data_IF_734095701099
#
_entry.id   IF_734095701099
#
_cell.length_a   1.000
_cell.length_b   1.000
_cell.length_c   1.000
_cell.angle_alpha   90.00
_cell.angle_beta   90.00
_cell.angle_gamma   90.00
#
_symmetry.space_group_name_H-M   'P 1'
#
loop_
_entity.id
_entity.type
_entity.pdbx_description
1 polymer ?
#
# COMPACT_ATOMS: atom_id res chain seq x y z
N UNK A 1 -9.10 4.24 4.85
CA UNK A 1 -7.97 2.51 5.82
C UNK A 1 -8.78 0.96 4.98
N UNK A 2 -10.13 1.34 5.65
CA UNK A 2 -10.66 -0.34 4.91
C UNK A 2 -10.53 -1.09 3.94
N UNK A 3 -10.01 0.13 2.24
CA UNK A 3 -9.95 -0.41 0.92
C UNK A 3 -8.71 -0.47 1.22
N UNK A 4 -7.68 0.72 1.49
CA UNK A 4 -5.72 0.26 1.40
C UNK A 4 -5.86 -0.94 2.65
N UNK A 5 -6.24 -1.32 3.64
CA UNK A 5 -6.10 -2.50 4.42
C UNK A 5 -5.78 -3.91 4.17
N UNK A 6 -7.33 -3.87 2.94
CA UNK A 6 -7.27 -4.93 1.38
C UNK A 6 -6.18 -4.95 0.61
N UNK A 7 -5.62 -4.39 0.44
CA UNK A 7 -4.58 -4.07 -0.40
C UNK A 7 -4.46 -3.01 -1.79
N UNK A 8 -5.64 -2.48 -1.45
CA UNK A 8 -6.06 -1.11 -2.24
C UNK A 8 -4.72 -0.12 -2.76
N UNK A 9 -4.13 -0.13 -3.49
CA UNK A 9 -2.76 1.56 -3.63
C UNK A 9 -3.82 2.57 -2.91
N UNK A 10 -2.92 3.36 -2.17
CA UNK A 10 -3.44 4.45 -1.52
C UNK A 10 -4.33 5.48 -2.46
N UNK A 11 -3.32 5.84 -4.28
CA UNK A 11 -4.01 6.45 -4.53
C UNK A 11 -5.27 6.18 -5.36
N UNK A 12 -5.70 5.24 -5.47
CA UNK A 12 -6.63 4.59 -6.04
C UNK A 12 -7.88 4.49 -5.53
N UNK A 13 -7.66 4.27 -4.02
CA UNK A 13 -8.00 4.73 -2.31
C UNK A 13 -8.80 5.64 -2.74
N UNK A 14 -7.93 6.59 -2.65
CA UNK A 14 -8.20 8.45 -2.56
C UNK A 14 -9.21 8.69 -3.45
N UNK A 15 -8.34 8.57 -4.53
CA UNK A 15 -9.69 9.01 -6.35
C UNK A 15 -10.81 8.08 -5.95
N UNK A 16 -11.32 7.24 -5.68
CA UNK A 16 -11.97 6.39 -5.49
C UNK A 16 -13.07 6.94 -4.47
N UNK A 17 -12.52 7.39 -3.31
CA UNK A 17 -13.34 7.82 -2.33
C UNK A 17 -13.81 9.11 -2.23
N UNK A 18 -12.96 9.89 -2.64
CA UNK A 18 -13.05 11.23 -2.95
C UNK A 18 -14.74 12.11 -3.18
N UNK A 19 -14.98 11.82 -4.36
CA UNK A 19 -16.70 12.23 -4.35
C UNK A 19 -17.10 12.17 -3.43
N UNK A 20 -17.29 11.20 -2.27
CA UNK A 20 -18.34 10.83 -0.90
C UNK A 20 -17.60 11.60 0.25
N UNK A 21 -16.07 11.55 0.31
CA UNK A 21 -15.02 12.51 1.22
C UNK A 21 -15.82 13.86 0.76
N UNK A 22 -15.64 14.82 0.13
CA UNK A 22 -16.08 15.78 -0.39
C UNK A 22 -17.61 16.23 -0.19
N UNK A 23 -18.46 15.07 -0.36
CA UNK A 23 -19.74 15.43 -0.26
C UNK A 23 -20.19 15.69 0.93
N UNK A 24 -19.89 14.68 2.07
CA UNK A 24 -19.80 14.51 3.77
C UNK A 24 -19.29 15.91 3.93
N UNK A 25 -18.19 16.61 3.49
CA UNK A 25 -17.28 17.36 4.06
C UNK A 25 -17.87 18.81 4.02
N UNK A 26 -18.04 19.05 2.43
CA UNK A 26 -19.80 19.95 2.56
C UNK A 26 -20.71 19.83 3.28
N UNK A 27 -21.49 19.13 3.69
CA UNK A 27 -22.33 18.74 4.82
C UNK A 27 -22.06 19.06 5.92
N UNK A 28 -20.93 18.61 6.65
CA UNK A 28 -20.16 18.96 7.37
C UNK A 28 -19.85 19.93 7.82
N UNK A 29 -19.54 20.88 6.81
CA UNK A 29 -18.61 22.05 6.98
C UNK A 29 -17.15 21.91 7.44
N UNK A 30 -16.85 21.06 6.36
CA UNK A 30 -15.15 20.65 6.67
C UNK A 30 -14.10 21.55 5.69
N UNK A 31 -13.32 22.17 6.35
CA UNK A 31 -12.26 22.47 5.37
C UNK A 31 -11.77 21.56 4.85
N UNK A 32 -11.21 21.90 3.05
CA UNK A 32 -10.76 21.09 2.16
C UNK A 32 -9.24 20.04 2.41
N UNK A 33 -8.67 20.85 3.67
CA UNK A 33 -7.29 20.95 3.91
C UNK A 33 -7.98 19.31 5.03
N UNK A 34 -8.58 19.85 5.99
CA UNK A 34 -9.02 18.03 6.81
C UNK A 34 -9.69 16.93 6.26
N UNK A 35 -10.43 17.25 5.33
CA UNK A 35 -10.97 16.48 4.42
C UNK A 35 -9.53 15.63 3.55
N UNK A 36 -8.82 16.01 3.13
CA UNK A 36 -7.52 15.46 2.28
C UNK A 36 -6.74 14.58 3.35
N UNK A 37 -6.64 15.43 4.23
CA UNK A 37 -5.63 14.94 5.07
C UNK A 37 -5.90 13.56 5.68
N UNK A 38 -7.57 13.37 6.38
CA UNK A 38 -8.38 12.96 6.69
C UNK A 38 -8.08 11.48 5.74
N UNK A 39 -7.95 11.27 4.28
CA UNK A 39 -8.51 10.63 3.31
C UNK A 39 -7.04 10.04 3.05
N UNK A 40 -6.20 10.97 3.11
CA UNK A 40 -4.64 10.92 2.82
C UNK A 40 -3.94 9.99 4.12
N UNK A 41 -4.00 10.58 5.02
CA UNK A 41 -3.68 9.38 6.40
C UNK A 41 -4.61 8.16 6.89
N UNK A 42 -5.98 8.57 6.76
CA UNK A 42 -6.88 7.01 6.49
C UNK A 42 -5.93 6.22 5.99
N UNK A 43 -6.04 6.53 4.77
CA UNK A 43 -5.30 6.02 3.40
C UNK A 43 -3.82 4.98 3.54
N UNK A 44 -3.26 5.97 4.15
CA UNK A 44 -1.61 5.42 4.36
C UNK A 44 -1.47 4.66 6.05
N UNK A 45 -2.71 4.89 6.64
CA UNK A 45 -2.68 4.06 7.73
C UNK A 45 -3.02 2.52 7.64
N UNK A 46 -4.38 2.80 6.62
CA UNK A 46 -4.39 1.32 6.06
C UNK A 46 -3.42 -0.11 5.25
N UNK A 47 -2.80 1.21 4.44
CA UNK A 47 -1.64 0.39 3.60
C UNK A 47 -0.48 0.32 5.11
N UNK A 48 -0.30 0.25 6.05
CA UNK A 48 0.42 -0.14 6.82
C UNK A 48 0.29 -1.42 7.19
N UNK A 49 -1.07 -2.09 7.03
CA UNK A 49 -1.28 -3.31 7.21
C UNK A 49 -2.09 -4.23 6.51
N UNK A 50 -1.56 -4.09 5.44
CA UNK A 50 -2.28 -4.60 3.91
C UNK A 50 -1.16 -5.74 3.17
N UNK A 51 -1.18 -6.33 2.31
CA UNK A 51 -0.44 -7.03 1.32
C UNK A 51 -0.53 -5.88 -0.03
N UNK A 52 0.37 -5.02 0.34
CA UNK A 52 0.89 -4.30 -0.84
C UNK A 52 2.53 -4.18 -0.81
N UNK A 53 2.98 -3.56 -2.22
CA UNK A 53 4.19 -4.12 -2.72
C UNK A 53 5.34 -3.40 -1.20
N UNK A 54 5.02 -2.25 -0.45
CA UNK A 54 6.04 -1.91 0.59
C UNK A 54 6.00 -3.46 1.59
N UNK A 55 4.75 -3.99 1.94
CA UNK A 55 5.16 -5.00 3.24
C UNK A 55 5.61 -6.03 2.11
N UNK A 56 5.44 -6.68 0.75
CA UNK A 56 5.62 -7.43 0.25
C UNK A 56 7.67 -7.49 0.03
N UNK A 57 7.76 -5.99 -0.14
CA UNK A 57 9.23 -5.45 -0.63
C UNK A 57 10.23 -5.66 0.74
N UNK A 58 9.37 -5.49 2.22
CA UNK A 58 10.20 -5.90 3.72
C UNK A 58 10.01 -7.20 3.75
N UNK A 59 9.02 -8.17 3.89
CA UNK A 59 9.09 -9.66 4.04
C UNK A 59 9.67 -10.71 2.92
N UNK A 60 10.21 -10.13 2.11
CA UNK A 60 11.19 -10.40 1.03
C UNK A 60 12.78 -10.39 1.34
N UNK A 61 12.88 -8.85 1.44
CA UNK A 61 13.91 -8.99 2.86
C UNK A 61 14.72 -9.24 3.64
N UNK A 62 13.77 -9.40 4.23
CA UNK A 62 14.16 -10.08 6.12
C UNK A 62 13.75 -11.67 6.22
N UNK A 63 13.27 -12.06 5.21
CA UNK A 63 12.37 -13.74 4.63
C UNK A 63 11.96 -14.02 5.81
N UNK A 64 10.84 -13.13 6.00
CA UNK A 64 9.70 -13.34 7.01
C UNK A 64 8.51 -13.55 6.19
N UNK A 65 7.55 -14.34 6.92
CA UNK A 65 6.31 -14.49 6.39
C UNK A 65 5.47 -12.76 6.42
N UNK A 66 4.70 -12.89 4.60
CA UNK A 66 3.95 -11.65 4.64
C UNK A 66 3.11 -11.01 5.42
N UNK A 67 2.34 -12.55 6.21
CA UNK A 67 1.04 -12.27 6.88
C UNK A 67 1.87 -11.80 8.76
N UNK A 68 2.87 -11.69 9.05
CA UNK A 68 3.86 -11.70 9.73
C UNK A 68 4.11 -9.76 10.12
N UNK A 69 4.42 -9.48 8.69
CA UNK A 69 4.59 -8.24 8.57
C UNK A 69 3.15 -7.26 8.77
N UNK A 70 2.27 -7.63 8.18
CA UNK A 70 1.02 -7.20 8.00
C UNK A 70 0.10 -7.35 9.45
N UNK A 71 0.38 -8.16 10.03
CA UNK A 71 0.05 -8.55 11.59
C UNK A 71 0.84 -7.12 12.59
N UNK A 72 2.11 -7.21 11.99
CA UNK A 72 2.97 -5.76 13.02
C UNK A 72 2.76 -4.54 12.39
N UNK A 73 2.05 -4.25 11.63
CA UNK A 73 1.60 -3.09 10.79
C UNK A 73 0.40 -2.77 11.16
N UNK A 74 -0.54 -3.62 11.61
CA UNK A 74 -1.96 -3.19 12.62
C UNK A 74 -1.42 -2.49 13.52
N UNK A 75 -0.91 -2.11 15.09
CA UNK A 75 -0.93 -1.62 15.57
C UNK A 75 -0.03 -0.17 15.19
N UNK A 76 0.75 0.08 14.42
CA UNK A 76 1.14 1.39 14.09
C UNK A 76 -0.06 1.90 13.17
N UNK A 77 -0.59 1.36 12.13
CA UNK A 77 -1.30 1.66 11.34
C UNK A 77 -2.75 2.09 12.26
N UNK A 78 -3.34 1.69 13.53
CA UNK A 78 -4.22 2.37 14.24
C UNK A 78 -3.93 3.66 14.71
N UNK A 79 -2.45 3.70 15.34
CA UNK A 79 -2.00 5.17 15.72
C UNK A 79 -2.00 5.83 15.02
N UNK A 80 -1.60 5.53 13.59
CA UNK A 80 -1.51 6.79 12.29
C UNK A 80 -2.77 6.92 12.16
N UNK A 81 -3.77 5.90 11.94
CA UNK A 81 -5.15 6.46 11.99
C UNK A 81 -5.92 7.49 12.90
N UNK A 82 -5.60 7.38 14.26
CA UNK A 82 -5.77 8.04 15.23
C UNK A 82 -5.38 9.66 15.04
N UNK A 83 -3.48 9.56 15.43
CA UNK A 83 -2.62 10.60 14.93
C UNK A 83 -3.35 11.51 13.57
N UNK A 84 -3.91 10.68 12.52
CA UNK A 84 -4.33 11.48 11.18
C UNK A 84 -5.79 12.07 11.90
N UNK A 85 -6.48 11.55 12.41
CA UNK A 85 -7.79 11.83 13.13
C UNK A 85 -7.48 13.22 14.03
N UNK A 86 -6.86 13.19 14.81
CA UNK A 86 -6.92 14.21 15.87
C UNK A 86 -5.90 15.78 15.02
N UNK A 87 -5.14 15.25 13.87
CA UNK A 87 -4.38 16.55 13.19
C UNK A 87 -5.46 16.85 11.91
N UNK A 88 -6.70 16.43 11.53
CA UNK A 88 -7.25 16.72 10.34
C UNK A 88 -8.60 17.30 11.76
N UNK A 89 -8.59 17.09 12.45
CA UNK A 89 -10.03 18.01 13.97
C UNK A 89 -9.28 18.86 14.28
N UNK A 90 -7.84 19.13 13.89
CA UNK A 90 -7.43 20.24 14.45
C UNK A 90 -7.44 21.66 13.08
N UNK A 91 -7.69 20.65 11.77
CA UNK A 91 -7.75 21.55 10.66
C UNK A 91 -8.65 22.05 10.40
N UNK A 92 -10.07 21.55 10.52
CA UNK A 92 -11.48 21.79 10.17
C UNK A 92 -12.03 23.15 10.13
N UNK A 93 -11.27 23.86 10.56
CA UNK A 93 -11.86 25.45 10.33
C UNK A 93 -10.45 26.40 9.96
N UNK A 94 -9.84 25.73 9.72
CA UNK A 94 -8.26 25.64 8.50
C UNK A 94 -8.43 25.91 7.58
N UNK A 95 -7.80 27.06 6.22
CA UNK A 95 -8.22 27.40 5.47
C UNK A 95 -9.78 27.26 4.68
N UNK A 96 -9.88 27.39 3.66
CA UNK A 96 -11.09 26.98 2.54
C UNK A 96 -12.06 26.25 2.68
N UNK A 97 -13.63 26.02 2.55
CA UNK A 97 -13.89 25.11 3.09
C UNK A 97 -14.45 24.51 1.87
N UNK A 98 -15.26 23.07 2.02
CA UNK A 98 -15.63 22.71 0.65
C UNK A 98 -16.33 23.01 -0.21
N UNK A 99 -17.05 23.53 -1.07
CA UNK A 99 -17.81 24.26 -1.85
C UNK A 99 -18.48 23.13 -2.26
N UNK A 100 -20.34 23.60 -3.39
CA UNK A 100 -20.71 22.98 -3.55
C UNK A 100 -20.45 22.34 -4.96
N UNK A 101 -19.85 23.17 -5.94
CA UNK A 101 -19.52 22.84 -7.31
C UNK A 101 -18.08 22.21 -7.39
N UNK A 102 -17.73 21.71 -5.65
CA UNK A 102 -16.49 20.73 -5.47
C UNK A 102 -17.14 19.28 -5.11
N UNK A 103 -18.34 19.01 -5.24
CA UNK A 103 -18.59 18.12 -5.03
C UNK A 103 -19.36 17.39 -6.23
N UNK A 104 -18.73 16.38 -6.39
CA UNK A 104 -19.05 15.65 -7.99
C UNK A 104 -20.48 14.51 -7.76
N UNK A 105 -21.54 14.85 -8.37
CA UNK A 105 -22.46 13.71 -8.49
C UNK A 105 -22.09 12.60 -8.87
N UNK A 106 -21.82 11.29 -8.54
CA UNK A 106 -21.64 9.93 -9.44
C UNK A 106 -22.86 9.50 -9.78
N UNK A 107 -23.16 9.27 -10.96
CA UNK A 107 -24.10 8.69 -11.31
C UNK A 107 -23.97 7.54 -11.32
N UNK A 108 -24.77 6.91 -10.35
CA UNK A 108 -24.23 5.48 -10.40
C UNK A 108 -25.82 4.43 -11.55
N UNK A 109 -26.37 4.94 -12.83
CA UNK A 109 -27.16 4.43 -13.59
C UNK A 109 -26.55 3.26 -14.24
N UNK A 110 -25.29 2.35 -13.77
CA UNK A 110 -24.60 1.87 -14.94
C UNK A 110 -23.60 1.06 -14.01
N UNK A 111 -24.10 0.13 -13.13
CA UNK A 111 -23.52 -0.19 -11.83
C UNK A 111 -23.73 -1.58 -12.35
N UNK A 112 -22.72 -2.83 -12.20
CA UNK A 112 -23.22 -4.07 -12.71
C UNK A 112 -23.98 -4.45 -11.10
N UNK A 113 -24.73 -5.24 -11.04
CA UNK A 113 -25.25 -5.78 -9.85
C UNK A 113 -24.09 -6.23 -8.69
N UNK A 114 -24.00 -6.26 -7.74
CA UNK A 114 -23.14 -6.96 -6.43
C UNK A 114 -22.58 -8.32 -7.12
N UNK A 115 -23.92 -9.05 -7.10
CA UNK A 115 -23.35 -10.66 -7.16
C UNK A 115 -22.21 -10.77 -8.71
N UNK A 116 -22.26 -10.28 -9.50
CA UNK A 116 -21.87 -10.25 -10.89
C UNK A 116 -20.37 -9.64 -9.92
N UNK A 117 -20.43 -8.66 -9.53
CA UNK A 117 -18.73 -8.07 -9.24
C UNK A 117 -18.27 -8.66 -8.55
N UNK A 118 -18.55 -9.61 -7.66
CA UNK A 118 -18.00 -10.63 -6.69
C UNK A 118 -17.38 -11.76 -6.69
N UNK A 119 -18.16 -12.64 -8.47
CA UNK A 119 -17.83 -13.74 -9.03
C UNK A 119 -16.41 -13.49 -9.92
N UNK A 120 -15.43 -12.49 -10.34
CA UNK A 120 -14.03 -12.18 -10.56
C UNK A 120 -13.54 -12.58 -9.38
N UNK A 121 -13.41 -11.86 -7.95
CA UNK A 121 -12.55 -12.45 -7.27
C UNK A 121 -12.63 -13.59 -6.37
N UNK A 122 -13.71 -14.25 -6.23
CA UNK A 122 -13.89 -15.83 -5.92
C UNK A 122 -13.73 -16.63 -6.74
N UNK A 123 -13.60 -16.07 -7.94
CA UNK A 123 -13.09 -17.85 -8.95
C UNK A 123 -11.58 -17.34 -9.02
N UNK A 124 -11.01 -16.18 -8.63
CA UNK A 124 -9.37 -16.14 -8.56
C UNK A 124 -9.19 -16.72 -7.33
N UNK A 125 -9.87 -16.75 -6.57
CA UNK A 125 -9.14 -17.28 -4.76
C UNK A 125 -9.55 -18.35 -4.80
N UNK A 126 -10.61 -19.05 -5.60
CA UNK A 126 -10.89 -20.58 -5.74
C UNK A 126 -9.92 -20.97 -6.47
N UNK A 127 -9.46 -20.47 -7.81
CA UNK A 127 -8.14 -20.90 -8.37
C UNK A 127 -6.93 -21.33 -7.68
N UNK A 128 -6.60 -20.30 -6.75
CA UNK A 128 -5.29 -20.32 -5.89
C UNK A 128 -5.41 -21.32 -4.99
N UNK A 129 -6.87 -21.18 -4.11
CA UNK A 129 -7.25 -22.26 -2.75
C UNK A 129 -6.97 -23.53 -3.21
N UNK A 130 -7.24 -24.15 -4.64
CA UNK A 130 -7.06 -25.82 -4.81
C UNK A 130 -5.58 -25.99 -4.52
N UNK A 131 -4.46 -24.76 -4.37
CA UNK A 131 -3.26 -25.75 -3.74
C UNK A 131 -3.28 -26.04 -2.68
N UNK A 132 -3.85 -25.56 -1.58
CA UNK A 132 -4.39 -26.11 -0.13
C UNK A 132 -4.98 -27.25 -0.19
N UNK A 133 -5.99 -27.42 -0.88
CA UNK A 133 -7.26 -28.52 -1.03
C UNK A 133 -7.16 -29.27 -1.24
N UNK A 134 -6.21 -29.54 -2.78
CA UNK A 134 -6.68 -30.50 -3.46
C UNK A 134 -4.86 -30.70 -4.04
N UNK A 135 -3.99 -30.14 -3.76
CA UNK A 135 -2.53 -30.46 -4.26
C UNK A 135 -2.23 -29.67 -5.52
N UNK A 136 -3.56 -29.34 -6.10
CA UNK A 136 -3.51 -28.48 -7.92
C UNK A 136 -2.96 -27.09 -7.38
N UNK A 137 -1.34 -27.00 -7.98
CA UNK A 137 -0.55 -25.42 -8.10
C UNK A 137 -1.58 -24.78 -9.41
N UNK A 138 -2.06 -24.14 -9.10
CA UNK A 138 -2.54 -23.00 -9.99
C UNK A 138 -1.39 -21.25 -10.21
N UNK A 139 -0.58 -21.66 -11.26
CA UNK A 139 0.08 -20.66 -10.93
C UNK A 139 -0.61 -19.05 -10.90
N UNK A 140 -0.83 -18.15 -10.12
CA UNK A 140 -1.33 -16.90 -10.26
C UNK A 140 -1.20 -16.16 -11.33
N UNK A 141 -0.46 -16.35 -12.62
CA UNK A 141 -0.24 -15.27 -13.22
C UNK A 141 -1.50 -15.67 -14.14
N UNK A 142 -1.72 -16.80 -13.94
CA UNK A 142 -3.40 -17.61 -14.83
C UNK A 142 -4.45 -17.56 -14.09
N UNK A 143 -4.21 -17.68 -12.74
CA UNK A 143 -5.56 -17.58 -11.84
C UNK A 143 -6.30 -16.54 -11.76
N UNK A 144 -4.97 -15.39 -11.55
CA UNK A 144 -5.65 -13.88 -12.06
C UNK A 144 -6.27 -13.41 -13.06
N UNK A 145 -6.04 -13.85 -14.22
CA UNK A 145 -6.28 -13.21 -15.48
C UNK A 145 -7.77 -14.42 -15.66
N UNK A 146 -8.29 -15.45 -15.34
CA UNK A 146 -9.01 -16.29 -15.48
C UNK A 146 -10.40 -15.98 -14.95
N UNK A 147 -9.72 -15.29 -13.78
CA UNK A 147 -10.96 -14.70 -12.96
C UNK A 147 -11.18 -13.12 -13.19
N UNK A 148 -10.32 -12.24 -13.83
CA UNK A 148 -10.55 -11.26 -14.41
C UNK A 148 -11.84 -11.58 -15.66
N UNK A 149 -11.18 -12.26 -16.55
CA UNK A 149 -12.07 -12.91 -17.84
C UNK A 149 -13.69 -13.04 -17.65
N UNK A 150 -13.68 -14.18 -15.81
CA UNK A 150 -15.02 -15.25 -15.94
C UNK A 150 -15.49 -13.88 -15.48
N UNK A 151 -15.45 -13.11 -14.75
CA UNK A 151 -16.15 -11.77 -13.63
C UNK A 151 -16.52 -10.60 -15.00
N UNK A 152 -15.53 -10.72 -16.02
CA UNK A 152 -15.93 -10.05 -17.18
C UNK A 152 -17.07 -10.60 -18.00
N UNK A 153 -17.23 -11.46 -18.29
CA UNK A 153 -18.01 -12.49 -19.14
C UNK A 153 -19.68 -12.55 -17.92
N UNK A 154 -19.73 -12.97 -16.92
CA UNK A 154 -21.33 -12.81 -15.76
C UNK A 154 -21.38 -11.25 -15.97
N UNK A 155 -20.10 -10.05 -15.72
CA UNK A 155 -20.53 -8.79 -15.77
C UNK A 155 -21.81 -8.26 -17.26
N UNK A 156 -21.26 -9.25 -18.33
CA UNK A 156 -22.01 -9.05 -19.42
C UNK A 156 -21.05 -8.28 -20.74
N UNK A 157 -20.02 -7.86 -19.89
CA UNK A 157 -18.75 -6.41 -19.92
C UNK A 157 -17.91 -7.58 -21.41
N UNK A 158 -18.00 -8.78 -21.24
CA UNK A 158 -17.27 -9.19 -22.79
C UNK A 158 -16.38 -8.70 -23.75
N UNK A 159 -16.98 -7.80 -24.34
CA UNK A 159 -16.80 -6.58 -25.68
C UNK A 159 -15.41 -5.41 -24.76
N UNK A 160 -15.40 -5.08 -23.45
CA UNK A 160 -15.12 -4.09 -22.55
C UNK A 160 -13.61 -5.32 -22.06
N UNK A 161 -13.44 -6.42 -22.11
CA UNK A 161 -12.51 -6.96 -21.59
C UNK A 161 -10.70 -6.68 -21.69
N UNK A 162 -10.94 -5.91 -23.19
CA UNK A 162 -9.43 -5.30 -23.56
C UNK A 162 -9.41 -4.47 -23.23
N UNK A 163 -10.08 -3.18 -23.03
CA UNK A 163 -10.42 -2.17 -22.35
C UNK A 163 -10.06 -2.65 -20.69
N UNK A 164 -10.24 -3.15 -19.96
CA UNK A 164 -10.02 -3.91 -18.53
C UNK A 164 -8.82 -3.73 -18.52
N UNK A 165 -7.70 -5.10 -19.07
CA UNK A 165 -6.75 -5.50 -19.23
C UNK A 165 -5.69 -4.46 -19.25
N UNK A 166 -5.84 -3.31 -20.78
CA UNK A 166 -5.20 -2.19 -20.76
C UNK A 166 -5.06 -1.38 -19.70
N UNK A 167 -6.33 -1.13 -19.00
CA UNK A 167 -6.49 -0.14 -17.71
C UNK A 167 -5.90 -0.77 -16.60
N UNK A 168 -5.88 -2.03 -16.56
CA UNK A 168 -5.36 -2.45 -15.17
C UNK A 168 -3.64 -2.19 -15.62
N UNK A 169 -3.11 -2.90 -16.86
CA UNK A 169 -1.67 -2.49 -16.97
C UNK A 169 -1.21 -1.43 -16.99
N UNK A 170 -2.01 -0.44 -17.17
CA UNK A 170 -1.24 0.69 -17.51
C UNK A 170 -1.69 1.50 -15.59
N UNK A 171 -2.26 0.89 -15.00
CA UNK A 171 -2.27 1.39 -13.75
C UNK A 171 -0.94 0.13 -13.05
N UNK A 172 -0.03 -0.33 -13.22
CA UNK A 172 0.37 -1.33 -12.68
C UNK A 172 1.75 -0.86 -13.50
N UNK A 173 1.71 -0.41 -14.88
CA UNK A 173 3.39 0.36 -15.15
C UNK A 173 3.87 1.28 -14.20
N UNK A 174 3.26 1.95 -13.81
CA UNK A 174 3.91 2.74 -12.75
C UNK A 174 4.87 1.92 -11.74
N UNK A 175 4.24 1.39 -11.15
CA UNK A 175 4.44 0.52 -9.97
C UNK A 175 5.64 -0.73 -10.80
N UNK A 176 5.88 -1.21 -11.84
CA UNK A 176 6.24 -2.46 -12.32
C UNK A 176 7.90 -1.20 -12.43
N UNK A 177 7.94 -0.27 -13.26
CA UNK A 177 8.95 0.52 -13.36
C UNK A 177 9.63 1.14 -11.88
N UNK A 178 8.69 1.67 -11.27
CA UNK A 178 9.25 1.78 -9.82
C UNK A 178 10.26 0.63 -9.37
N UNK A 179 9.19 -0.63 -9.04
CA UNK A 179 10.35 -1.77 -8.92
C UNK A 179 11.52 -1.77 -9.07
N UNK A 180 11.57 -2.46 -10.56
CA UNK A 180 12.64 -1.52 -11.35
C UNK A 180 13.95 -1.02 -11.28
N UNK A 181 13.12 0.42 -11.09
CA UNK A 181 14.34 1.85 -10.42
C UNK A 181 14.53 1.80 -8.98
N UNK A 182 13.81 0.90 -8.51
CA UNK A 182 14.13 0.94 -6.69
C UNK A 182 15.26 -0.10 -6.65
N UNK A 183 14.78 -1.35 -7.28
CA UNK A 183 15.83 -2.38 -7.37
C UNK A 183 17.76 -1.68 -8.05
N UNK A 184 17.57 -1.07 -8.98
CA UNK A 184 18.49 -0.46 -9.35
C UNK A 184 19.68 0.19 -8.30
N UNK A 185 18.06 0.76 -7.46
CA UNK A 185 19.13 2.80 -6.82
C UNK A 185 19.49 1.58 -5.73
N UNK A 186 18.68 0.57 -5.03
CA UNK A 186 19.22 -0.48 -4.01
C UNK A 186 20.12 -0.72 -4.49
N UNK A 187 20.59 -1.49 -5.82
CA UNK A 187 21.92 -2.03 -5.88
C UNK A 187 22.78 -1.05 -6.00
N UNK A 188 22.73 0.32 -5.95
CA UNK A 188 23.76 1.23 -5.96
C UNK A 188 23.78 1.89 -4.84
N UNK A 189 22.58 1.73 -3.60
CA UNK A 189 23.24 2.22 -2.13
C UNK A 189 23.99 1.32 -1.27
N UNK A 190 23.48 0.09 -1.96
CA UNK A 190 24.35 -1.34 -0.98
C UNK A 190 25.66 -1.12 -1.39
N UNK A 191 25.87 -0.83 -2.71
CA UNK A 191 27.57 -0.78 -2.91
C UNK A 191 27.90 0.69 -2.96
N UNK A 192 27.28 1.27 -1.88
CA UNK A 192 28.05 2.66 -2.06
C UNK A 192 28.52 2.74 -0.34
N UNK A 193 29.33 4.21 -0.47
CA UNK A 193 29.87 4.43 1.49
C UNK A 193 28.08 5.04 2.04
N UNK A 194 26.99 5.21 1.28
CA UNK A 194 26.28 5.67 2.23
C UNK A 194 25.75 4.60 2.68
N UNK A 195 25.95 3.21 2.74
CA UNK A 195 25.18 2.31 4.32
C UNK A 195 26.25 2.50 5.43
N UNK A 196 27.42 2.38 4.83
CA UNK A 196 28.83 2.16 6.22
C UNK A 196 28.74 3.80 7.23
N UNK A 197 28.42 5.02 6.21
CA UNK A 197 28.21 6.19 6.69
C UNK A 197 27.18 6.51 7.75
N UNK A 198 25.95 5.88 6.93
CA UNK A 198 24.60 5.96 7.93
C UNK A 198 25.25 5.30 9.50
N UNK A 199 25.47 4.05 9.49
CA UNK A 199 25.69 3.29 10.47
C UNK A 199 27.32 3.76 11.05
N UNK A 200 28.34 4.54 10.64
CA UNK A 200 29.38 5.16 11.75
C UNK A 200 28.28 6.92 12.28
N UNK A 201 27.77 7.48 12.08
CA UNK A 201 26.79 8.16 12.22
C UNK A 201 25.87 7.65 13.31
N UNK A 202 25.46 6.93 13.18
CA UNK A 202 24.48 5.99 14.42
C UNK A 202 25.21 5.74 15.34
N UNK A 203 26.15 5.02 15.33
CA UNK A 203 27.62 4.49 15.98
C UNK A 203 27.74 5.67 16.96
N UNK A 204 28.25 6.37 16.14
CA UNK A 204 29.15 7.77 16.64
C UNK A 204 27.84 8.40 17.49
N UNK A 205 26.82 8.88 17.22
CA UNK A 205 25.71 9.36 18.12
C UNK A 205 25.60 8.47 19.70
N UNK A 206 26.23 7.45 19.53
CA UNK A 206 25.70 6.33 20.55
C UNK A 206 23.76 6.17 20.45
N UNK A 207 23.55 6.39 19.53
CA UNK A 207 22.27 5.65 18.94
C UNK A 207 21.75 4.43 19.69
N UNK A 208 20.49 3.83 20.40
CA UNK A 208 19.95 2.43 20.26
C UNK A 208 20.16 1.76 19.10
N UNK A 209 20.36 0.51 18.27
CA UNK A 209 20.36 0.03 17.54
C UNK A 209 19.62 -0.42 16.67
N UNK A 210 18.20 -0.09 17.34
CA UNK A 210 16.44 -0.70 17.43
C UNK A 210 16.49 0.34 16.25
N UNK A 211 16.87 2.02 16.51
CA UNK A 211 16.52 3.00 15.47
C UNK A 211 17.26 2.97 14.06
N UNK A 212 18.02 1.89 14.03
CA UNK A 212 18.50 2.59 12.41
C UNK A 212 16.97 1.96 11.74
N UNK A 213 16.19 1.13 12.26
CA UNK A 213 15.31 0.46 11.14
C UNK A 213 14.38 1.75 11.13
N UNK A 214 14.03 2.57 11.88
CA UNK A 214 13.03 3.76 11.58
C UNK A 214 13.39 5.06 10.87
N UNK A 215 15.01 5.05 11.06
CA UNK A 215 15.66 6.34 11.03
C UNK A 215 16.12 5.62 9.18
N UNK A 216 16.64 4.62 8.98
CA UNK A 216 16.97 4.02 6.98
C UNK A 216 15.84 4.21 6.96
N UNK A 217 14.34 3.73 7.28
CA UNK A 217 13.11 3.70 6.66
C UNK A 217 13.29 5.13 6.54
N UNK A 218 12.88 5.79 7.20
CA UNK A 218 12.52 7.22 6.70
C UNK A 218 13.42 8.06 5.98
N UNK A 219 14.62 7.97 5.54
CA UNK A 219 15.99 8.42 5.16
C UNK A 219 15.76 8.05 3.79
N UNK A 220 15.59 6.56 3.49
CA UNK A 220 15.47 5.54 2.26
C UNK A 220 13.90 6.96 1.44
N UNK A 221 13.01 6.79 2.47
CA UNK A 221 11.83 6.89 2.12
C UNK A 221 12.29 8.46 1.65
N UNK A 222 12.52 9.57 1.68
CA UNK A 222 12.78 10.88 1.44
C UNK A 222 13.65 10.89 0.53
N UNK A 223 14.98 9.96 0.43
CA UNK A 223 15.66 10.06 -0.59
C UNK A 223 15.06 10.01 -2.30
N UNK A 224 14.20 8.43 -1.73
CA UNK A 224 13.42 8.14 -3.37
C UNK A 224 11.87 8.83 -3.50
N UNK A 225 11.84 9.67 -2.61
CA UNK A 225 10.56 10.59 -2.59
C UNK A 225 9.25 9.72 -2.65
N UNK A 226 9.69 8.56 -2.24
CA UNK A 226 8.46 6.90 -2.78
C UNK A 226 8.74 6.10 -1.70
N UNK A 227 7.15 6.07 -0.76
CA UNK A 227 7.13 5.15 0.38
C UNK A 227 7.49 3.61 0.25
N UNK A 228 6.76 3.68 -1.06
CA UNK A 228 7.52 2.21 -1.88
C UNK A 228 8.73 1.50 -2.02
N UNK A 229 9.18 2.70 -2.54
CA UNK A 229 10.63 2.73 -3.14
C UNK A 229 11.73 2.85 -1.90
N UNK A 230 11.30 3.54 -0.75
CA UNK A 230 12.25 4.04 0.22
C UNK A 230 11.48 2.77 1.54
N UNK A 231 10.59 2.04 1.43
CA UNK A 231 10.85 0.66 1.78
C UNK A 231 11.60 -0.75 1.50
N UNK A 232 11.75 -0.59 -0.28
CA UNK A 232 12.21 -1.69 -0.76
C UNK A 232 14.07 -1.58 -0.69
N UNK A 233 13.55 -0.65 -1.01
CA UNK A 233 15.29 0.34 -0.40
C UNK A 233 15.94 -0.12 1.01
N UNK A 234 15.21 0.23 1.96
CA UNK A 234 15.74 0.55 2.85
C UNK A 234 15.85 -0.97 3.55
N UNK A 235 14.74 -2.08 3.21
CA UNK A 235 15.03 -3.69 3.70
C UNK A 235 16.16 -4.13 2.98
N UNK A 236 15.95 -3.77 1.50
CA UNK A 236 17.11 -4.83 1.08
C UNK A 236 19.02 -3.82 1.33
N UNK A 237 18.97 -2.97 1.74
CA UNK A 237 20.39 -2.27 2.16
C UNK A 237 20.89 -2.68 3.64
N UNK A 238 19.54 -2.48 4.35
CA UNK A 238 19.64 -2.46 5.98
C UNK A 238 19.37 -4.09 6.53
N UNK A 239 18.61 -4.58 5.85
CA UNK A 239 18.20 -5.81 6.89
C UNK A 239 19.25 -6.39 7.19
N UNK A 240 20.49 -6.76 6.76
CA UNK A 240 21.16 -7.69 6.89
C UNK A 240 22.08 -6.82 8.53
N UNK A 241 22.51 -5.75 8.01
CA UNK A 241 23.01 -5.05 9.20
C UNK A 241 21.85 -4.58 10.09
N UNK A 242 20.76 -4.76 10.41
CA UNK A 242 19.55 -4.37 10.98
C UNK A 242 19.43 -6.01 12.11
N UNK A 243 19.67 -7.18 11.37
CA UNK A 243 19.80 -8.44 12.07
C UNK A 243 21.05 -8.39 13.09
N UNK A 244 22.08 -8.11 12.08
CA UNK A 244 23.46 -8.54 12.74
C UNK A 244 23.42 -7.87 13.90
N UNK A 245 22.73 -6.33 14.33
CA UNK A 245 22.89 -5.32 15.57
C UNK A 245 21.38 -5.99 16.51
N UNK A 246 21.23 -7.39 16.51
CA UNK A 246 20.73 -8.07 17.50
C UNK A 246 19.32 -7.72 17.19
N UNK A 247 18.67 -6.81 16.23
CA UNK A 247 16.82 -6.75 16.33
C UNK A 247 16.50 -8.07 15.46
N UNK A 248 15.81 -8.67 15.98
CA UNK A 248 15.21 -10.11 15.61
C UNK A 248 14.18 -9.57 14.42
N UNK A 249 14.23 -9.92 13.22
CA UNK A 249 12.90 -9.83 12.46
C UNK A 249 11.83 -10.45 12.94
N UNK A 250 10.47 -9.91 13.12
CA UNK A 250 9.08 -10.51 13.72
C UNK A 250 8.52 -11.47 12.79
N UNK A 251 8.05 -12.24 12.86
CA UNK A 251 8.23 -13.70 13.86
C UNK A 251 9.86 -13.74 14.09
N UNK A 252 9.85 -13.74 15.38
CA UNK A 252 11.05 -14.52 16.06
C UNK A 252 11.11 -16.12 15.47
N UNK A 253 11.47 -16.66 14.56
CA UNK A 253 11.29 -17.69 14.25
C UNK A 253 12.40 -18.62 15.36
N UNK A 254 12.17 -19.79 16.42
CA UNK A 254 12.89 -20.47 17.06
C UNK A 254 14.07 -20.77 16.14
#
# INVERSE_FOLDING_TARGET
MILTAVGVFVDVAVITVAPIALAIAHRADLSKMAILLAMVGGGKAGNVMSPNPNAIAAADAFNVPLTSVMAAGVIPGLFGMLFAYFLAKKLVNRGSKVQQHEVVNVDQSRLPSFGAAIIAPLIAIALLALRPIAGINVDPLIALPLGGLVGAVVMGRFRDTNHFAVSGLTRMAPVAVMLLGTGTLAGIIANSGLKTGLIEVLTASGLPSYLLAPISGAMMSLATASTTAGTAVAASVFSHTILELGVPAWPVQP
#
